data_IF_214350878198
#
_entry.id   IF_214350878198
#
_cell.length_a   1.000
_cell.length_b   1.000
_cell.length_c   1.000
_cell.angle_alpha   90.00
_cell.angle_beta   90.00
_cell.angle_gamma   90.00
#
_symmetry.space_group_name_H-M   'P 1'
#
loop_
_entity.id
_entity.type
_entity.pdbx_description
1 polymer ?
#
# COMPACT_ATOMS: atom_id res chain seq x y z
N UNK A 1 58.31 -63.53 -28.19
CA UNK A 1 57.07 -63.73 -27.98
C UNK A 1 55.96 -64.02 -26.64
N UNK A 2 56.39 -63.15 -26.18
CA UNK A 2 55.90 -62.75 -24.48
C UNK A 2 55.59 -61.19 -24.46
N UNK A 3 55.34 -60.56 -25.48
CA UNK A 3 54.59 -59.13 -25.63
C UNK A 3 52.87 -58.68 -25.81
N UNK A 4 52.79 -60.18 -26.70
CA UNK A 4 51.37 -59.94 -27.24
C UNK A 4 50.60 -60.48 -26.23
N UNK A 5 50.60 -61.02 -25.61
CA UNK A 5 49.51 -61.69 -24.23
C UNK A 5 49.11 -60.71 -23.13
N UNK A 6 49.99 -59.67 -22.69
CA UNK A 6 49.56 -58.32 -21.71
C UNK A 6 48.75 -57.65 -22.61
N UNK A 7 48.59 -57.26 -23.38
CA UNK A 7 47.52 -56.36 -24.63
C UNK A 7 46.13 -57.10 -24.31
N UNK A 8 45.99 -58.40 -24.42
CA UNK A 8 44.31 -58.67 -24.44
C UNK A 8 43.70 -59.08 -23.28
N UNK A 9 44.39 -58.83 -22.05
CA UNK A 9 44.13 -59.06 -21.15
C UNK A 9 43.05 -57.49 -20.06
N UNK A 10 44.37 -56.65 -20.74
CA UNK A 10 43.67 -55.17 -20.21
C UNK A 10 42.82 -54.56 -21.26
N UNK A 11 42.87 -54.89 -22.23
CA UNK A 11 41.44 -54.48 -23.19
C UNK A 11 40.24 -54.76 -22.50
N UNK A 12 40.38 -56.75 -22.72
CA UNK A 12 39.09 -57.11 -21.76
C UNK A 12 38.62 -56.50 -20.41
N UNK A 13 39.60 -56.26 -19.24
CA UNK A 13 39.02 -56.10 -17.97
C UNK A 13 38.70 -54.57 -18.02
N UNK A 14 39.20 -53.66 -19.26
CA UNK A 14 38.60 -52.48 -19.61
C UNK A 14 37.28 -52.06 -19.69
N UNK A 15 36.93 -52.77 -20.64
CA UNK A 15 35.61 -53.22 -21.21
C UNK A 15 34.61 -53.48 -20.66
N UNK A 16 35.08 -54.66 -19.31
CA UNK A 16 33.98 -54.81 -18.34
C UNK A 16 33.69 -53.85 -17.31
N UNK A 17 34.79 -53.29 -17.10
CA UNK A 17 34.56 -52.16 -16.38
C UNK A 17 33.72 -51.43 -16.59
N UNK A 18 33.81 -50.62 -17.76
CA UNK A 18 33.08 -49.72 -18.74
C UNK A 18 31.38 -50.36 -18.29
N UNK A 19 31.09 -51.51 -18.97
CA UNK A 19 29.70 -51.70 -19.60
C UNK A 19 29.54 -51.84 -17.92
N UNK A 20 29.81 -52.22 -17.14
CA UNK A 20 28.81 -52.21 -15.65
C UNK A 20 28.71 -50.31 -14.70
N UNK A 21 29.54 -49.91 -15.33
CA UNK A 21 29.23 -48.12 -15.17
C UNK A 21 28.14 -48.00 -15.77
N UNK A 22 27.37 -48.31 -16.90
CA UNK A 22 27.05 -47.14 -17.61
C UNK A 22 25.81 -47.84 -17.31
N UNK A 23 25.23 -49.42 -16.97
CA UNK A 23 24.31 -50.19 -16.14
C UNK A 23 23.87 -48.88 -14.93
N UNK A 24 24.92 -49.39 -14.06
CA UNK A 24 24.57 -48.30 -13.01
C UNK A 24 23.90 -46.93 -13.04
N UNK A 25 24.48 -46.34 -13.80
CA UNK A 25 23.88 -45.07 -14.48
C UNK A 25 22.39 -44.83 -14.74
N UNK A 26 22.10 -45.76 -15.86
CA UNK A 26 20.80 -46.01 -16.28
C UNK A 26 19.81 -46.28 -15.11
N UNK A 27 20.29 -47.25 -14.28
CA UNK A 27 19.12 -47.80 -13.34
C UNK A 27 18.84 -46.68 -11.93
N UNK A 28 20.43 -45.99 -11.75
CA UNK A 28 19.79 -44.64 -11.10
C UNK A 28 19.34 -43.70 -11.60
N UNK A 29 19.20 -43.28 -13.13
CA UNK A 29 17.99 -42.27 -13.48
C UNK A 29 16.46 -42.74 -13.83
N UNK A 30 16.64 -43.90 -13.93
CA UNK A 30 14.78 -44.30 -13.28
C UNK A 30 14.67 -44.26 -12.36
N UNK A 31 15.28 -44.58 -11.14
CA UNK A 31 14.81 -44.60 -9.72
C UNK A 31 14.86 -43.09 -9.21
N UNK A 32 15.48 -42.14 -9.83
CA UNK A 32 15.39 -41.03 -9.65
C UNK A 32 14.09 -40.30 -10.00
N UNK A 33 13.13 -40.85 -11.48
CA UNK A 33 11.92 -40.36 -12.20
C UNK A 33 11.01 -41.18 -11.21
N UNK A 34 10.73 -41.93 -10.98
CA UNK A 34 9.73 -42.84 -9.90
C UNK A 34 9.84 -42.00 -8.20
N UNK A 35 10.89 -41.70 -7.95
CA UNK A 35 10.72 -40.87 -6.78
C UNK A 35 10.42 -39.24 -7.27
N UNK A 36 10.68 -38.91 -8.03
CA UNK A 36 9.90 -37.59 -8.54
C UNK A 36 8.39 -37.58 -8.76
N UNK A 37 8.14 -38.61 -9.22
CA UNK A 37 6.52 -38.70 -9.43
C UNK A 37 6.03 -39.01 -7.85
N UNK A 38 6.27 -40.07 -7.04
CA UNK A 38 5.74 -39.71 -5.45
C UNK A 38 5.62 -38.68 -4.83
N UNK A 39 7.10 -38.00 -4.98
CA UNK A 39 7.01 -36.36 -4.70
C UNK A 39 6.27 -35.33 -4.96
N UNK A 40 5.56 -35.37 -6.27
CA UNK A 40 4.56 -34.63 -6.93
C UNK A 40 3.27 -35.39 -6.41
N UNK A 41 2.65 -36.92 -6.24
CA UNK A 41 1.59 -37.29 -5.45
C UNK A 41 1.44 -36.70 -4.30
N UNK A 42 2.27 -36.90 -3.40
CA UNK A 42 1.88 -35.85 -1.91
C UNK A 42 2.08 -34.56 -1.65
N UNK A 43 2.94 -33.80 -2.66
CA UNK A 43 2.60 -32.42 -2.73
C UNK A 43 0.72 -31.64 -3.28
N UNK A 44 0.47 -32.94 -4.63
CA UNK A 44 -0.90 -32.98 -4.76
C UNK A 44 -2.11 -33.12 -3.00
N UNK A 45 -1.88 -34.00 -2.51
CA UNK A 45 -2.74 -34.36 -0.86
C UNK A 45 -2.24 -32.63 -0.39
N UNK A 46 -1.43 -32.50 -0.28
CA UNK A 46 -0.74 -31.44 1.06
C UNK A 46 -1.65 -29.94 0.26
N UNK A 47 -1.75 -29.80 -1.21
CA UNK A 47 -2.28 -29.00 -1.85
C UNK A 47 -3.95 -29.06 -1.34
N UNK A 48 -4.53 -30.09 -1.47
CA UNK A 48 -6.19 -30.25 -1.22
C UNK A 48 -6.48 -30.04 -0.16
N UNK A 49 -5.35 -30.52 1.03
CA UNK A 49 -5.93 -30.28 2.54
C UNK A 49 -5.28 -29.16 2.71
N UNK A 50 -4.40 -28.21 2.12
CA UNK A 50 -4.70 -26.85 2.66
C UNK A 50 -5.81 -25.93 1.49
N UNK A 51 -6.28 -26.50 0.63
CA UNK A 51 -7.49 -25.96 0.20
C UNK A 51 -8.75 -26.34 1.11
N UNK A 52 -9.01 -27.38 1.58
CA UNK A 52 -10.00 -27.74 2.07
C UNK A 52 -9.87 -27.05 3.31
N UNK A 53 -8.78 -26.73 4.17
CA UNK A 53 -8.98 -26.34 5.53
C UNK A 53 -9.09 -25.30 5.16
N UNK A 54 -9.05 -24.23 4.47
CA UNK A 54 -8.69 -22.63 3.62
C UNK A 54 -10.26 -22.34 3.42
N UNK A 55 -10.86 -23.20 2.73
CA UNK A 55 -12.53 -23.47 2.77
C UNK A 55 -13.44 -23.89 3.74
N UNK A 56 -13.04 -24.24 4.80
CA UNK A 56 -13.49 -24.82 5.65
C UNK A 56 -13.12 -23.25 6.83
N UNK A 57 -12.37 -22.86 6.82
CA UNK A 57 -11.97 -21.25 7.24
C UNK A 57 -13.09 -20.31 6.90
N UNK A 58 -13.01 -20.50 5.65
CA UNK A 58 -13.80 -18.79 5.26
C UNK A 58 -14.66 -19.33 4.74
N UNK A 59 -15.59 -20.76 4.54
CA UNK A 59 -17.16 -21.14 3.66
C UNK A 59 -18.24 -20.70 4.73
N UNK A 60 -17.77 -20.91 6.21
CA UNK A 60 -19.06 -20.23 6.93
C UNK A 60 -19.05 -18.28 6.90
N UNK A 61 -17.93 -17.83 7.09
CA UNK A 61 -17.96 -16.22 6.64
C UNK A 61 -18.64 -15.91 5.07
N UNK A 62 -17.94 -16.42 4.08
CA UNK A 62 -18.94 -16.35 2.83
C UNK A 62 -20.52 -16.43 3.03
N UNK A 63 -20.86 -17.30 3.84
CA UNK A 63 -21.94 -17.87 3.62
C UNK A 63 -22.64 -16.77 4.81
N UNK A 64 -22.26 -16.04 5.65
CA UNK A 64 -22.24 -15.49 6.45
C UNK A 64 -22.94 -13.87 5.93
N UNK A 65 -21.91 -13.63 4.62
CA UNK A 65 -22.14 -12.26 4.26
C UNK A 65 -22.72 -11.93 3.19
N UNK A 66 -23.13 -13.75 2.67
CA UNK A 66 -23.78 -13.96 1.63
C UNK A 66 -25.07 -14.12 1.44
N UNK A 67 -25.81 -13.61 3.09
CA UNK A 67 -27.17 -13.60 3.27
C UNK A 67 -27.54 -12.55 2.40
N UNK A 68 -28.61 -13.02 1.82
CA UNK A 68 -29.58 -11.51 1.49
C UNK A 68 -29.94 -10.79 2.28
N UNK A 69 -30.26 -9.52 2.25
CA UNK A 69 -30.75 -8.75 3.44
C UNK A 69 -32.35 -9.10 3.05
N UNK A 70 -32.87 -9.83 4.13
CA UNK A 70 -34.92 -10.52 4.05
C UNK A 70 -35.59 -9.46 3.27
N UNK A 71 -35.20 -7.88 3.68
CA UNK A 71 -36.29 -7.35 2.53
C UNK A 71 -34.98 -6.42 2.15
N UNK A 72 -35.64 -5.89 1.10
CA UNK A 72 -34.73 -4.43 0.15
C UNK A 72 -34.68 -3.08 1.51
N UNK A 73 -34.11 -2.62 1.21
CA UNK A 73 -33.47 -1.11 2.22
C UNK A 73 -34.83 -0.14 1.79
N UNK A 74 -35.70 0.32 2.46
CA UNK A 74 -37.11 1.19 1.88
C UNK A 74 -36.54 3.04 2.83
N UNK A 75 -37.13 3.56 2.64
CA UNK A 75 -36.13 4.77 2.89
C UNK A 75 -36.61 5.26 4.30
N UNK A 76 -37.82 4.81 5.17
CA UNK A 76 -37.90 4.85 6.65
C UNK A 76 -36.28 4.51 6.93
N UNK A 77 -36.18 3.10 6.81
CA UNK A 77 -34.82 2.10 7.25
C UNK A 77 -33.85 2.98 6.95
N UNK A 78 -33.53 3.76 5.64
CA UNK A 78 -32.50 4.46 5.44
C UNK A 78 -32.34 6.05 5.97
N UNK A 79 -33.55 6.50 6.50
CA UNK A 79 -33.30 7.40 7.44
C UNK A 79 -32.83 6.95 8.32
N UNK A 80 -33.33 6.07 9.32
CA UNK A 80 -32.50 5.57 10.33
C UNK A 80 -31.18 5.09 10.61
N UNK A 81 -30.77 4.98 9.52
CA UNK A 81 -29.51 4.72 9.20
C UNK A 81 -28.84 5.70 9.42
N UNK A 82 -29.28 6.86 8.58
CA UNK A 82 -28.59 8.09 8.50
C UNK A 82 -28.77 9.30 9.77
N UNK A 83 -30.04 8.78 10.64
CA UNK A 83 -29.69 9.67 12.12
C UNK A 83 -28.68 8.78 12.83
N UNK A 84 -28.97 7.22 12.87
CA UNK A 84 -27.71 6.77 13.50
C UNK A 84 -26.20 6.90 13.02
N UNK A 85 -26.20 7.51 12.01
CA UNK A 85 -25.03 8.13 11.18
C UNK A 85 -24.62 9.22 12.18
N UNK A 86 -25.28 10.52 12.15
CA UNK A 86 -25.22 11.80 12.73
C UNK A 86 -24.70 11.98 14.10
N UNK A 87 -25.64 10.46 14.85
CA UNK A 87 -25.62 10.57 16.32
C UNK A 87 -24.19 9.62 16.55
N UNK A 88 -23.33 9.01 15.74
CA UNK A 88 -22.32 8.12 16.10
C UNK A 88 -21.06 9.23 15.75
N UNK A 89 -21.06 9.90 14.50
CA UNK A 89 -20.18 11.24 14.42
C UNK A 89 -19.99 12.61 15.62
N UNK A 90 -21.66 12.05 15.96
CA UNK A 90 -21.02 13.81 17.11
C UNK A 90 -20.71 12.97 18.34
N UNK A 91 -21.32 11.43 18.88
CA UNK A 91 -20.42 10.85 19.97
C UNK A 91 -18.62 10.47 19.91
N UNK A 92 -18.25 10.96 18.21
CA UNK A 92 -16.93 10.85 18.51
C UNK A 92 -16.57 11.86 19.33
N UNK A 93 -16.90 12.97 19.65
CA UNK A 93 -16.45 14.36 20.04
C UNK A 93 -16.56 14.13 21.75
N UNK A 94 -17.79 13.59 21.98
CA UNK A 94 -17.86 12.98 23.73
C UNK A 94 -16.90 12.19 23.59
N UNK A 95 -16.92 10.80 23.23
CA UNK A 95 -15.65 9.89 23.46
C UNK A 95 -14.16 10.38 23.53
N UNK A 96 -14.31 11.04 22.69
CA UNK A 96 -12.66 11.87 22.54
C UNK A 96 -12.38 12.93 23.73
N UNK A 97 -13.48 13.36 24.19
CA UNK A 97 -13.09 14.20 25.47
C UNK A 97 -13.18 13.28 26.51
N UNK A 98 -13.80 12.81 26.91
CA UNK A 98 -13.85 11.55 28.16
C UNK A 98 -12.77 10.42 27.95
N UNK A 99 -11.74 10.44 26.41
CA UNK A 99 -10.45 10.22 26.48
C UNK A 99 -9.50 10.78 27.15
N UNK A 100 -9.68 12.10 26.63
CA UNK A 100 -8.83 12.90 27.30
C UNK A 100 -8.68 13.27 28.39
N UNK A 101 -9.77 13.00 29.04
CA UNK A 101 -10.33 13.00 30.75
C UNK A 101 -9.50 11.93 31.05
N UNK A 102 -9.68 11.10 30.65
CA UNK A 102 -8.78 9.56 31.43
C UNK A 102 -7.68 9.43 30.90
N UNK A 103 -6.93 10.07 30.23
CA UNK A 103 -5.46 10.27 29.61
C UNK A 103 -4.57 11.20 30.86
N UNK A 104 -5.21 12.31 31.17
CA UNK A 104 -4.58 13.53 31.87
C UNK A 104 -4.80 12.49 33.15
N UNK A 105 -5.96 11.98 33.68
CA UNK A 105 -5.59 10.95 35.26
C UNK A 105 -4.47 10.16 35.15
N UNK A 106 -4.65 9.50 33.92
CA UNK A 106 -2.95 8.69 34.46
C UNK A 106 -2.07 9.22 33.96
N UNK A 107 -1.59 10.23 33.17
CA UNK A 107 -0.38 11.14 33.98
C UNK A 107 -0.16 11.73 35.00
N UNK A 108 -1.49 11.62 36.09
CA UNK A 108 -1.44 12.27 36.94
C UNK A 108 -1.70 13.71 36.91
N UNK A 109 -1.81 14.51 36.10
CA UNK A 109 -2.09 15.52 35.80
C UNK A 109 -3.65 16.07 36.07
N UNK A 110 -4.18 17.68 36.41
CA UNK A 110 -5.54 18.07 36.18
C UNK A 110 -5.10 18.84 35.83
N UNK A 111 -6.14 18.89 34.49
CA UNK A 111 -6.48 20.19 33.31
C UNK A 111 -7.48 20.86 34.59
N UNK A 112 -7.24 22.11 33.75
CA UNK A 112 -8.42 23.08 33.93
C UNK A 112 -9.94 22.87 33.33
N UNK A 113 -9.62 22.95 32.46
CA UNK A 113 -10.83 22.80 31.14
C UNK A 113 -10.21 22.25 30.23
N UNK A 114 -11.32 21.07 29.29
CA UNK A 114 -11.12 20.57 27.94
C UNK A 114 -12.35 20.90 27.23
N UNK A 115 -12.45 22.26 26.16
CA UNK A 115 -13.54 22.17 25.60
C UNK A 115 -13.44 22.27 23.93
N UNK A 116 -13.95 22.42 23.36
CA UNK A 116 -13.89 22.26 21.63
C UNK A 116 -13.91 23.84 21.19
N UNK A 117 -12.85 24.25 20.25
CA UNK A 117 -12.82 25.67 20.08
C UNK A 117 -14.08 25.96 19.31
N UNK A 118 -14.73 26.87 19.67
CA UNK A 118 -15.96 27.60 18.85
C UNK A 118 -15.71 27.75 17.51
N UNK A 119 -14.40 28.34 16.94
CA UNK A 119 -14.39 28.24 15.53
C UNK A 119 -13.91 27.38 14.86
N UNK A 120 -13.25 25.83 15.14
CA UNK A 120 -13.02 24.99 14.86
C UNK A 120 -13.20 23.70 15.64
N UNK A 121 -14.62 23.09 15.22
CA UNK A 121 -14.81 21.42 15.66
C UNK A 121 -14.07 20.74 15.71
N UNK A 122 -12.95 20.67 15.09
CA UNK A 122 -11.61 19.46 14.93
C UNK A 122 -10.71 20.05 15.97
N UNK A 123 -10.92 21.13 16.75
CA UNK A 123 -9.85 21.07 17.68
C UNK A 123 -10.46 21.50 19.08
N UNK A 124 -10.05 20.66 19.73
CA UNK A 124 -10.12 20.83 21.69
C UNK A 124 -8.77 21.67 21.97
N UNK A 125 -9.32 22.30 22.80
CA UNK A 125 -8.40 23.43 23.74
C UNK A 125 -8.06 23.10 25.67
N UNK A 126 -7.39 22.31 25.37
CA UNK A 126 -6.85 21.59 27.18
C UNK A 126 -6.45 23.11 27.82
N UNK A 127 -6.91 23.11 28.77
CA UNK A 127 -5.94 24.46 29.54
C UNK A 127 -5.35 23.57 31.00
N UNK A 128 -3.97 24.22 31.23
CA UNK A 128 -3.55 23.53 32.65
C UNK A 128 -2.89 24.59 33.42
N UNK A 129 -2.77 24.11 34.53
CA UNK A 129 -2.65 25.02 35.75
C UNK A 129 -1.18 25.35 35.69
N UNK A 130 -0.16 24.74 35.18
CA UNK A 130 1.25 24.91 35.39
C UNK A 130 1.31 24.27 33.73
N UNK A 131 2.51 25.36 33.22
CA UNK A 131 3.81 24.50 31.77
C UNK A 131 4.06 23.40 31.78
N UNK A 132 5.03 22.94 33.06
CA UNK A 132 5.58 21.45 33.08
C UNK A 132 4.32 20.51 32.99
N UNK A 133 2.80 20.57 33.11
CA UNK A 133 1.88 19.57 33.20
C UNK A 133 1.35 19.24 31.64
N UNK A 134 1.19 20.94 30.74
CA UNK A 134 1.27 21.01 29.31
C UNK A 134 2.13 20.74 28.81
N UNK A 135 3.54 20.24 29.20
CA UNK A 135 4.77 20.33 28.60
C UNK A 135 4.59 18.50 27.89
N UNK A 136 4.42 18.19 29.82
CA UNK A 136 4.41 16.48 29.89
C UNK A 136 3.27 15.94 29.35
N UNK A 137 1.77 16.51 28.88
CA UNK A 137 1.08 16.12 27.83
C UNK A 137 1.44 16.04 26.19
N UNK A 138 1.85 17.11 26.19
CA UNK A 138 2.54 17.37 24.87
C UNK A 138 3.58 16.19 24.37
N UNK A 139 4.54 15.94 25.28
CA UNK A 139 5.50 14.35 24.72
C UNK A 139 4.80 13.98 25.31
N UNK A 140 3.54 12.83 25.79
CA UNK A 140 2.84 11.59 25.67
C UNK A 140 1.72 11.86 24.67
N UNK A 141 0.95 12.79 24.23
CA UNK A 141 0.31 12.49 23.59
C UNK A 141 0.44 12.14 22.22
N UNK A 142 1.10 12.42 21.44
CA UNK A 142 1.39 11.92 20.01
C UNK A 142 1.20 10.34 20.04
N UNK A 143 2.04 9.71 21.16
CA UNK A 143 2.10 8.57 21.01
C UNK A 143 1.02 7.40 21.40
N UNK A 144 0.43 8.09 22.37
CA UNK A 144 -0.78 7.41 23.16
C UNK A 144 -2.28 7.74 21.93
N UNK A 145 -2.47 8.95 21.49
CA UNK A 145 -3.54 9.12 20.67
C UNK A 145 -3.72 8.35 19.57
N UNK A 146 -2.26 8.00 18.67
CA UNK A 146 -2.14 7.27 17.84
C UNK A 146 -2.32 5.89 18.18
N UNK A 147 -2.39 5.42 19.43
CA UNK A 147 -2.81 3.68 19.88
C UNK A 147 -4.38 3.96 20.13
N UNK A 148 -5.34 4.82 20.11
CA UNK A 148 -6.58 4.98 19.70
C UNK A 148 -7.12 3.62 18.75
N UNK A 149 -7.67 2.25 18.99
CA UNK A 149 -7.73 1.85 18.37
C UNK A 149 -8.82 1.98 17.43
N UNK A 150 -9.73 3.19 17.53
CA UNK A 150 -10.98 3.68 16.74
C UNK A 150 -10.36 4.81 16.34
N UNK A 151 -9.81 4.70 14.80
CA UNK A 151 -9.11 5.54 13.75
C UNK A 151 -10.06 6.66 13.97
N UNK A 152 -11.37 6.86 13.93
CA UNK A 152 -11.90 8.22 13.86
C UNK A 152 -12.02 9.01 15.23
N UNK A 153 -11.35 8.77 16.38
CA UNK A 153 -11.24 8.73 17.74
C UNK A 153 -9.97 9.44 17.97
N UNK A 154 -9.09 8.97 16.94
CA UNK A 154 -7.09 9.28 17.03
C UNK A 154 -7.14 10.85 17.50
N UNK A 155 -6.34 11.60 18.23
CA UNK A 155 -6.01 12.61 18.02
C UNK A 155 -4.53 12.92 18.29
N UNK A 156 -4.33 13.79 17.88
CA UNK A 156 -2.68 14.58 17.79
C UNK A 156 -2.67 15.97 17.99
N UNK A 157 -1.57 16.48 18.30
CA UNK A 157 -1.20 17.89 18.39
C UNK A 157 -1.41 18.36 17.56
N UNK A 158 -2.25 19.82 17.26
CA UNK A 158 -2.36 20.67 16.50
C UNK A 158 -1.50 21.22 15.98
N UNK A 159 -0.37 20.99 14.82
CA UNK A 159 0.47 22.63 14.75
C UNK A 159 0.24 24.40 14.66
N UNK A 160 -1.02 24.58 15.03
CA UNK A 160 -1.71 25.96 15.12
C UNK A 160 -1.15 26.63 16.86
N UNK A 161 -0.22 25.67 17.15
CA UNK A 161 0.23 25.97 18.40
C UNK A 161 1.43 27.30 18.47
N UNK A 162 1.78 28.12 17.42
CA UNK A 162 2.92 28.72 17.57
C UNK A 162 2.32 30.60 18.03
N UNK A 163 1.44 30.33 18.67
CA UNK A 163 1.15 31.65 19.65
C UNK A 163 -0.13 31.24 20.75
N UNK A 164 0.09 30.52 21.05
CA UNK A 164 -0.75 30.19 21.99
C UNK A 164 -0.10 29.85 23.44
N UNK A 165 -0.80 30.48 24.45
CA UNK A 165 0.01 30.40 25.83
C UNK A 165 0.36 29.08 26.36
N UNK A 166 1.69 29.18 26.73
CA UNK A 166 2.20 27.71 27.10
C UNK A 166 1.62 26.71 27.76
N UNK A 167 0.88 27.34 29.05
CA UNK A 167 -0.29 26.55 29.83
C UNK A 167 -1.34 25.76 28.99
N UNK A 168 -1.45 26.01 27.88
CA UNK A 168 -2.41 25.71 26.80
C UNK A 168 -2.19 24.76 26.01
N UNK A 169 -2.53 23.50 25.44
CA UNK A 169 -2.47 22.58 24.31
C UNK A 169 -3.74 22.43 23.68
N UNK A 170 -3.26 22.72 22.06
CA UNK A 170 -4.36 22.45 20.81
C UNK A 170 -4.27 21.06 20.47
N UNK A 171 -5.44 20.23 20.69
CA UNK A 171 -5.60 19.26 19.72
C UNK A 171 -6.52 18.97 18.85
N UNK A 172 -6.03 18.01 18.05
CA UNK A 172 -6.91 18.09 16.98
C UNK A 172 -7.40 16.48 16.74
N UNK A 173 -8.78 16.89 16.06
CA UNK A 173 -9.45 15.23 16.04
C UNK A 173 -9.16 15.32 14.38
N UNK A 174 -9.43 13.58 14.75
CA UNK A 174 -9.66 12.88 13.17
C UNK A 174 -10.46 13.82 12.60
N UNK A 175 -11.99 13.34 12.94
CA UNK A 175 -12.94 13.72 12.67
C UNK A 175 -13.20 15.34 13.30
N UNK A 176 -13.28 16.12 12.08
CA UNK A 176 -13.58 17.64 12.42
C UNK A 176 -14.92 17.93 12.06
N UNK A 177 -16.02 17.27 12.25
CA UNK A 177 -17.26 17.87 11.69
C UNK A 177 -18.00 17.50 12.59
N UNK A 178 -19.35 18.14 12.70
CA UNK A 178 -20.64 18.09 13.71
C UNK A 178 -21.29 17.80 12.64
N UNK A 179 -22.38 17.33 12.77
CA UNK A 179 -23.55 16.86 12.07
C UNK A 179 -24.83 17.45 12.66
N UNK A 180 -25.44 18.41 12.02
CA UNK A 180 -26.73 18.99 12.90
C UNK A 180 -28.20 17.38 12.17
N UNK A 181 -28.39 17.56 13.29
CA UNK A 181 -29.63 16.46 12.44
C UNK A 181 -31.37 17.23 11.99
N UNK A 182 -30.40 18.55 12.02
CA UNK A 182 -31.96 19.39 10.80
C UNK A 182 -31.78 19.32 9.66
N UNK A 183 -29.84 18.92 9.05
CA UNK A 183 -29.54 18.76 8.11
C UNK A 183 -29.51 17.53 7.43
N UNK A 184 -29.90 17.10 8.28
CA UNK A 184 -30.34 15.27 7.67
C UNK A 184 -30.52 15.02 6.08
N UNK A 185 -31.77 16.28 6.06
CA UNK A 185 -32.33 15.82 4.27
C UNK A 185 -31.27 16.65 3.53
N UNK A 186 -30.09 17.46 3.89
CA UNK A 186 -29.09 18.21 2.44
C UNK A 186 -27.63 17.20 2.89
N UNK A 187 -27.96 16.06 3.74
CA UNK A 187 -26.69 15.45 4.09
C UNK A 187 -26.95 13.85 3.39
N UNK A 188 -28.03 13.85 3.59
CA UNK A 188 -28.02 12.39 3.18
C UNK A 188 -29.58 12.02 2.27
N UNK A 189 -29.48 11.45 0.76
CA UNK A 189 -30.16 11.50 0.28
C UNK A 189 -30.14 9.42 -0.41
N UNK A 190 -32.02 9.27 -0.09
CA UNK A 190 -32.32 7.69 -0.44
C UNK A 190 -32.68 8.35 -2.26
N UNK A 191 -32.05 6.79 -2.68
CA UNK A 191 -32.66 6.60 -3.46
C UNK A 191 -33.19 4.91 -4.22
N UNK A 192 -34.33 4.69 -4.04
CA UNK A 192 -34.31 2.99 -4.36
C UNK A 192 -33.56 2.51 -5.54
N UNK A 193 -32.94 1.56 -6.28
CA UNK A 193 -32.71 0.88 -7.60
C UNK A 193 -33.78 1.04 -8.47
N UNK A 194 -35.08 0.54 -8.33
CA UNK A 194 -35.87 0.89 -9.16
C UNK A 194 -37.18 2.08 -9.11
N UNK A 195 -37.47 2.64 -9.97
CA UNK A 195 -38.60 3.54 -9.58
C UNK A 195 -39.69 3.13 -9.94
N UNK A 196 -40.79 3.61 -9.65
CA UNK A 196 -42.52 3.45 -9.68
C UNK A 196 -42.34 2.39 -10.58
N UNK A 197 -42.26 2.60 -11.72
CA UNK A 197 -42.40 2.38 -13.57
C UNK A 197 -41.53 1.21 -13.81
N UNK A 198 -40.81 0.94 -12.91
CA UNK A 198 -40.21 -0.70 -12.79
C UNK A 198 -38.41 -0.45 -13.55
N UNK A 199 -38.24 1.02 -14.04
CA UNK A 199 -37.11 1.26 -14.64
C UNK A 199 -35.96 1.67 -13.76
N UNK A 200 -34.35 1.67 -13.76
CA UNK A 200 -33.63 1.77 -12.73
C UNK A 200 -33.82 3.46 -12.76
N UNK A 201 -33.78 3.69 -11.31
CA UNK A 201 -33.91 5.12 -11.05
C UNK A 201 -32.46 5.95 -11.40
N UNK A 202 -32.90 7.40 -11.74
CA UNK A 202 -31.95 8.06 -12.29
C UNK A 202 -30.57 8.19 -11.47
N UNK A 203 -30.86 8.52 -10.02
CA UNK A 203 -29.57 8.65 -9.12
C UNK A 203 -29.28 7.78 -8.87
N UNK A 204 -30.10 6.50 -8.74
CA UNK A 204 -29.04 4.68 -8.74
C UNK A 204 -27.66 4.52 -9.82
N UNK A 205 -28.57 4.68 -10.94
CA UNK A 205 -28.01 4.81 -12.39
C UNK A 205 -26.64 5.87 -12.62
N UNK A 206 -26.92 6.94 -11.83
CA UNK A 206 -25.71 7.54 -11.79
C UNK A 206 -24.42 7.28 -10.96
N UNK A 207 -25.07 7.19 -9.96
CA UNK A 207 -23.44 6.17 -9.19
C UNK A 207 -23.32 5.04 -8.99
N UNK A 208 -23.91 4.14 -10.12
CA UNK A 208 -22.79 2.78 -11.01
C UNK A 208 -21.89 3.51 -12.10
N UNK A 209 -22.64 4.51 -12.73
CA UNK A 209 -21.67 5.04 -13.55
C UNK A 209 -20.65 5.49 -13.01
N UNK A 210 -20.64 6.56 -12.16
CA UNK A 210 -19.97 6.70 -11.53
C UNK A 210 -18.49 5.90 -10.87
N UNK A 211 -19.46 4.99 -10.56
CA UNK A 211 -18.30 3.52 -9.85
C UNK A 211 -17.58 2.69 -11.23
N UNK A 212 -18.59 2.66 -12.14
CA UNK A 212 -17.98 2.44 -13.96
C UNK A 212 -16.80 3.27 -14.12
N UNK A 213 -17.28 4.12 -14.08
CA UNK A 213 -16.20 4.81 -14.62
C UNK A 213 -14.57 5.34 -13.83
N UNK A 214 -14.81 5.19 -12.33
CA UNK A 214 -13.81 5.12 -11.11
C UNK A 214 -13.19 3.68 -11.40
N UNK A 215 -13.84 2.55 -11.77
CA UNK A 215 -13.47 1.37 -12.03
C UNK A 215 -12.84 1.78 -13.29
N UNK A 216 -13.09 2.04 -14.33
CA UNK A 216 -12.73 2.30 -15.62
C UNK A 216 -11.23 2.87 -15.35
N UNK A 217 -11.46 4.14 -14.82
CA UNK A 217 -10.39 5.16 -14.76
C UNK A 217 -9.07 4.29 -13.87
N UNK A 218 -9.13 3.01 -13.07
CA UNK A 218 -8.10 2.38 -12.13
C UNK A 218 -7.47 1.48 -13.09
N UNK A 219 -8.06 0.98 -13.97
CA UNK A 219 -8.06 -0.04 -14.56
C UNK A 219 -7.29 0.57 -15.80
N UNK A 220 -7.93 1.10 -17.14
CA UNK A 220 -7.44 1.78 -18.05
C UNK A 220 -7.08 3.34 -18.29
N UNK A 221 -7.15 3.96 -16.82
CA UNK A 221 -6.54 5.64 -16.74
C UNK A 221 -5.39 5.41 -16.52
N UNK A 222 -4.61 6.63 -16.37
CA UNK A 222 -3.47 6.60 -16.10
C UNK A 222 -2.90 6.19 -15.21
N UNK A 223 -1.60 5.40 -15.42
CA UNK A 223 -1.03 4.71 -14.43
C UNK A 223 -0.51 5.76 -13.71
N UNK A 224 -0.13 5.87 -12.02
CA UNK A 224 0.79 6.62 -10.99
C UNK A 224 2.52 6.65 -11.73
N UNK A 225 2.86 5.78 -12.63
CA UNK A 225 4.08 5.76 -13.00
C UNK A 225 4.52 6.09 -14.35
N UNK A 226 2.83 6.36 -15.17
CA UNK A 226 3.05 6.74 -16.69
C UNK A 226 2.74 8.78 -15.86
N UNK A 227 2.32 8.92 -15.23
CA UNK A 227 1.80 10.41 -14.60
C UNK A 227 3.06 10.76 -14.32
N UNK A 228 4.22 9.86 -13.37
CA UNK A 228 5.63 10.48 -12.65
C UNK A 228 6.53 10.12 -13.91
N UNK A 229 6.53 9.92 -14.91
CA UNK A 229 7.27 9.80 -16.15
C UNK A 229 7.07 10.98 -17.26
N UNK A 230 5.58 11.38 -17.00
CA UNK A 230 5.00 12.39 -17.56
C UNK A 230 5.61 14.03 -16.90
N UNK A 231 5.35 13.90 -15.78
CA UNK A 231 6.02 14.70 -14.82
C UNK A 231 6.87 15.44 -15.16
N UNK A 232 7.83 14.34 -14.81
CA UNK A 232 9.34 14.43 -15.24
C UNK A 232 10.06 14.84 -16.85
N UNK A 233 8.85 14.30 -17.89
CA UNK A 233 9.49 14.89 -18.85
C UNK A 233 8.76 16.43 -19.56
N UNK A 234 7.50 16.75 -18.87
CA UNK A 234 7.19 18.15 -19.42
C UNK A 234 7.61 18.87 -19.03
N UNK A 235 7.83 20.31 -19.33
CA UNK A 235 8.52 21.79 -19.68
C UNK A 235 8.78 22.07 -17.92
N UNK A 236 7.54 21.38 -16.71
CA UNK A 236 8.04 21.60 -15.68
C UNK A 236 9.31 20.94 -15.26
N UNK A 237 9.62 19.92 -15.76
CA UNK A 237 10.29 18.96 -15.60
C UNK A 237 12.08 19.08 -15.26
N UNK A 238 12.54 20.47 -15.55
CA UNK A 238 13.48 20.92 -15.25
C UNK A 238 13.81 21.70 -14.04
N UNK A 239 13.01 21.43 -13.39
CA UNK A 239 13.46 21.39 -11.90
C UNK A 239 13.72 20.63 -11.13
N UNK A 240 15.31 20.61 -11.04
CA UNK A 240 16.36 19.76 -10.16
C UNK A 240 15.32 18.70 -8.78
N UNK A 241 13.73 18.76 -8.52
CA UNK A 241 12.94 18.23 -7.36
C UNK A 241 12.56 16.78 -8.29
N UNK A 242 12.78 16.73 -9.65
CA UNK A 242 12.23 15.94 -10.72
C UNK A 242 13.44 14.84 -10.64
N UNK A 243 14.55 15.33 -10.10
CA UNK A 243 16.02 14.46 -10.17
C UNK A 243 15.28 13.14 -9.70
N UNK A 244 15.11 13.20 -8.09
CA UNK A 244 14.72 12.22 -7.52
C UNK A 244 13.80 11.31 -7.78
N UNK A 245 12.61 11.72 -8.67
CA UNK A 245 11.40 11.01 -9.06
C UNK A 245 12.29 10.09 -9.94
N UNK A 246 12.91 10.30 -11.14
CA UNK A 246 13.50 9.89 -12.60
C UNK A 246 15.07 8.73 -11.56
N UNK A 247 15.44 9.43 -10.77
CA UNK A 247 16.37 7.96 -9.56
C UNK A 247 15.63 6.83 -9.11
N UNK A 248 14.37 7.08 -8.52
CA UNK A 248 13.30 6.53 -7.85
C UNK A 248 12.71 5.53 -9.05
N UNK A 249 12.52 5.99 -10.20
CA UNK A 249 11.96 5.28 -11.38
C UNK A 249 12.56 4.56 -12.06
N UNK A 250 14.20 4.43 -11.76
CA UNK A 250 15.10 4.10 -12.59
C UNK A 250 15.48 2.97 -11.38
N UNK A 251 15.58 3.03 -10.10
CA UNK A 251 15.95 1.88 -9.68
C UNK A 251 14.18 0.81 -9.33
N UNK A 252 13.58 1.49 -9.26
CA UNK A 252 11.89 0.40 -9.31
C UNK A 252 12.32 -0.11 -10.53
N UNK A 253 12.90 0.18 -11.89
CA UNK A 253 13.07 -0.64 -13.10
C UNK A 253 13.84 -1.91 -13.44
N UNK A 254 15.01 -1.07 -12.46
CA UNK A 254 15.92 -2.16 -12.15
C UNK A 254 15.45 -3.75 -10.89
N UNK A 255 15.28 -2.82 -9.81
CA UNK A 255 14.71 -4.02 -8.84
C UNK A 255 13.65 -4.76 -9.31
N UNK A 256 12.91 -4.46 -10.22
CA UNK A 256 11.66 -5.35 -10.67
C UNK A 256 12.34 -6.28 -12.16
N UNK A 257 13.21 -5.62 -12.65
CA UNK A 257 14.00 -6.78 -13.43
C UNK A 257 14.81 -7.91 -13.09
N UNK A 258 15.59 -7.00 -11.87
CA UNK A 258 16.42 -8.42 -10.61
C UNK A 258 15.59 -9.37 -10.30
N UNK A 259 14.16 -9.21 -9.63
CA UNK A 259 13.58 -9.91 -8.98
C UNK A 259 12.58 -10.92 -9.98
N UNK A 260 12.15 -10.43 -11.02
CA UNK A 260 10.85 -11.39 -11.79
C UNK A 260 11.97 -11.78 -13.02
N UNK A 261 12.59 -11.56 -13.24
CA UNK A 261 13.42 -11.00 -14.83
C UNK A 261 12.77 -10.62 -16.36
N UNK A 262 13.78 -10.06 -16.63
CA UNK A 262 12.91 -9.34 -18.25
C UNK A 262 11.53 -10.08 -19.47
N UNK A 263 11.59 -11.26 -19.22
CA UNK A 263 11.14 -12.38 -19.45
C UNK A 263 9.79 -12.84 -19.53
N UNK A 264 9.35 -12.39 -17.58
CA UNK A 264 8.43 -12.66 -17.04
C UNK A 264 6.76 -12.18 -17.04
N UNK A 265 5.96 -12.66 -17.48
CA UNK A 265 4.79 -11.83 -18.06
C UNK A 265 4.61 -10.61 -17.14
N UNK A 266 4.43 -10.87 -16.07
CA UNK A 266 4.16 -9.70 -14.89
C UNK A 266 5.81 -8.66 -14.69
N UNK A 267 6.77 -8.65 -15.31
CA UNK A 267 7.56 -7.53 -15.40
C UNK A 267 7.31 -7.03 -17.25
N UNK A 268 6.63 -7.41 -17.85
CA UNK A 268 5.64 -6.98 -19.31
C UNK A 268 4.68 -6.21 -18.85
N UNK A 269 3.88 -6.63 -17.77
CA UNK A 269 2.40 -5.75 -17.58
C UNK A 269 2.83 -4.94 -16.73
N UNK A 270 4.44 -4.46 -16.08
CA UNK A 270 4.47 -3.43 -15.46
C UNK A 270 5.52 -2.62 -16.12
N UNK A 271 5.80 -2.84 -17.13
CA UNK A 271 6.33 -2.36 -18.05
C UNK A 271 5.31 -1.42 -19.07
N UNK A 272 4.40 -1.58 -19.52
CA UNK A 272 3.32 -1.67 -20.00
C UNK A 272 2.68 -0.44 -19.09
N UNK A 273 2.77 -0.47 -18.18
CA UNK A 273 1.90 0.76 -16.34
C UNK A 273 2.57 1.89 -17.33
N UNK A 274 4.03 2.32 -18.09
CA UNK A 274 5.11 3.55 -18.25
C UNK A 274 3.90 4.07 -19.13
N UNK A 275 3.60 3.46 -20.18
CA UNK A 275 2.97 3.98 -21.43
C UNK A 275 1.34 4.07 -21.26
N UNK A 276 0.90 4.01 -19.91
CA UNK A 276 -0.85 3.94 -19.73
C UNK A 276 -0.66 5.39 -19.57
N UNK A 277 -1.31 6.28 -20.42
CA UNK A 277 -1.76 7.90 -20.73
C UNK A 277 -2.28 7.71 -21.93
N UNK A 278 -3.13 9.01 -21.94
CA UNK A 278 -3.90 9.70 -23.05
C UNK A 278 -3.02 9.75 -24.11
N UNK A 279 -3.67 8.76 -25.37
CA UNK A 279 -3.25 9.14 -26.54
C UNK A 279 -2.48 10.09 -27.23
N UNK A 280 -2.69 11.32 -26.94
CA UNK A 280 -2.13 12.44 -27.05
C UNK A 280 -0.75 13.06 -26.71
N UNK A 281 -0.53 12.10 -25.28
CA UNK A 281 0.72 12.59 -24.39
C UNK A 281 1.56 11.40 -24.50
N UNK A 282 1.33 10.03 -24.90
CA UNK A 282 2.15 8.57 -25.17
C UNK A 282 3.27 9.33 -26.20
N UNK A 283 2.83 9.99 -26.90
CA UNK A 283 4.14 9.93 -28.64
C UNK A 283 5.40 10.75 -27.69
N UNK A 284 6.27 9.65 -28.20
CA UNK A 284 7.96 10.52 -27.85
C UNK A 284 8.26 10.34 -26.20
N UNK A 285 7.18 9.95 -24.95
CA UNK A 285 7.14 10.22 -23.54
C UNK A 285 8.67 9.41 -23.50
N UNK A 286 8.74 7.96 -23.55
CA UNK A 286 9.94 7.19 -23.65
C UNK A 286 11.22 7.55 -24.12
N UNK A 287 11.55 8.08 -25.46
CA UNK A 287 12.35 8.89 -25.84
C UNK A 287 12.53 9.96 -25.52
N UNK A 288 12.00 11.21 -24.72
CA UNK A 288 11.90 11.96 -23.45
C UNK A 288 12.58 12.08 -22.09
N UNK A 289 12.12 10.23 -21.62
CA UNK A 289 12.40 10.10 -20.33
C UNK A 289 13.56 9.39 -20.56
N UNK A 290 14.11 9.03 -21.66
CA UNK A 290 16.08 7.71 -22.02
C UNK A 290 16.68 9.56 -21.69
N UNK A 291 15.96 10.30 -22.64
CA UNK A 291 17.16 11.51 -22.40
C UNK A 291 17.40 12.45 -21.64
N UNK A 292 16.61 12.33 -20.40
CA UNK A 292 16.36 12.60 -19.41
C UNK A 292 17.32 12.24 -18.41
N UNK A 293 16.92 10.81 -18.13
CA UNK A 293 18.08 9.62 -17.38
C UNK A 293 19.29 9.67 -17.77
N UNK A 294 19.79 9.90 -19.39
CA UNK A 294 20.93 10.58 -19.65
C UNK A 294 21.73 11.54 -19.41
N UNK A 295 21.09 12.94 -19.10
CA UNK A 295 21.71 14.02 -18.85
C UNK A 295 21.84 13.73 -17.04
N UNK A 296 20.83 13.07 -16.59
CA UNK A 296 20.89 13.12 -15.35
C UNK A 296 22.28 11.99 -14.26
N UNK A 297 22.56 11.08 -15.38
CA UNK A 297 23.37 9.90 -15.39
C UNK A 297 24.95 10.68 -15.61
N UNK A 298 25.00 11.44 -16.54
CA UNK A 298 26.08 12.52 -16.63
C UNK A 298 26.01 13.40 -15.50
N UNK A 299 25.15 14.17 -15.27
CA UNK A 299 25.50 15.33 -13.94
C UNK A 299 25.92 14.10 -12.52
N UNK A 300 25.75 12.93 -12.67
CA UNK A 300 26.04 12.39 -11.29
C UNK A 300 27.34 12.01 -11.56
N UNK A 301 27.56 11.58 -12.81
CA UNK A 301 29.24 10.84 -13.17
C UNK A 301 30.13 12.11 -12.57
N UNK A 302 29.80 13.21 -13.06
CA UNK A 302 30.27 14.89 -13.43
C UNK A 302 30.55 15.08 -12.16
N UNK A 303 29.25 15.26 -11.03
CA UNK A 303 29.41 15.53 -9.40
C UNK A 303 30.19 14.53 -8.54
N UNK A 304 30.51 12.54 -9.10
CA UNK A 304 31.37 11.94 -8.62
C UNK A 304 32.68 11.66 -8.94
N UNK A 305 32.69 12.47 -10.02
CA UNK A 305 34.47 13.05 -10.49
C UNK A 305 34.93 14.02 -9.50
N UNK A 306 34.05 15.24 -9.22
CA UNK A 306 34.63 16.20 -8.31
C UNK A 306 34.66 15.52 -6.89
N UNK A 307 33.99 14.88 -6.17
CA UNK A 307 34.03 14.35 -5.50
C UNK A 307 35.50 13.82 -4.50
N UNK A 308 35.67 12.86 -5.96
CA UNK A 308 37.24 11.82 -5.43
C UNK A 308 38.67 13.04 -5.88
N UNK A 309 38.35 13.78 -7.01
CA UNK A 309 38.90 14.49 -6.81
C UNK A 309 39.65 15.44 -5.39
N UNK A 310 38.16 16.43 -4.70
CA UNK A 310 38.55 16.54 -3.53
C UNK A 310 39.05 15.67 -2.75
N UNK A 311 38.42 14.57 -2.65
CA UNK A 311 39.22 13.59 -1.38
C UNK A 311 40.48 13.00 -1.53
N UNK A 312 40.80 13.36 -3.13
CA UNK A 312 42.23 13.16 -3.08
C UNK A 312 43.50 14.47 -2.76
N UNK A 313 42.83 15.78 -2.53
CA UNK A 313 43.89 16.67 -2.73
C UNK A 313 43.55 16.71 -0.94
N UNK A 314 42.80 16.20 0.12
CA UNK A 314 42.53 16.56 1.28
C UNK A 314 43.88 15.13 1.75
N UNK A 315 43.87 13.85 1.09
CA UNK A 315 44.30 12.94 1.38
C UNK A 315 45.93 12.83 1.38
N UNK A 316 46.33 14.09 0.39
CA UNK A 316 47.57 14.52 0.10
C UNK A 316 48.01 15.77 0.90
N UNK A 317 47.67 16.55 1.53
CA UNK A 317 47.54 17.47 2.49
C UNK A 317 47.63 17.11 3.99
N UNK A 318 47.39 15.18 4.32
CA UNK A 318 47.56 15.04 5.64
C UNK A 318 48.96 13.96 5.29
#
# INVERSE_FOLDING_TARGET
MHSKFHFELELKTSFRRGFHSFQKGIHNHRRNHENMEKQKRWQFYLIVAVLAITLYNILPTLFFYSKPLKSSIDAPRAQHVASGIVERVNQTEVDSKEWLYSFCRLLGIKPISIDLVTTNNGLFQITFKNEQDAELFKRFLPRAGALIPFVPNQLELSSITANVDPTQVLIRRNVAVRLDASDMDKLFQFTPKYSHDHQIADLYREIIDDRVTQVALAIAGPSKTALQMFATTSEAGNDPSYDEIIITLAKEIVDVDNILGKNNPITKRYYETFSQLSSKEREGLNTKFIAKMETLSKKIKKSKLVYMEILQLKLHKI
#
